data_IF_172572839720
#
_entry.id   IF_172572839720
#
_cell.length_a   1.000
_cell.length_b   1.000
_cell.length_c   1.000
_cell.angle_alpha   90.00
_cell.angle_beta   90.00
_cell.angle_gamma   90.00
#
_symmetry.space_group_name_H-M   'P 1'
#
loop_
_entity.id
_entity.type
_entity.pdbx_description
1 polymer ?
#
# COMPACT_ATOMS: atom_id res chain seq x y z
N UNK A 1 0.38 12.05 12.65
CA UNK A 1 0.45 10.65 11.85
C UNK A 1 -0.49 9.73 12.68
N UNK A 2 -0.26 9.93 14.13
CA UNK A 2 -1.00 8.91 14.52
C UNK A 2 -2.81 9.46 14.44
N UNK A 3 -3.10 10.30 14.16
CA UNK A 3 -4.12 10.98 14.07
C UNK A 3 -5.16 10.56 12.19
N UNK A 4 -4.12 9.91 11.97
CA UNK A 4 -4.58 9.08 10.62
C UNK A 4 -5.02 7.78 10.52
N UNK A 5 -4.17 7.51 11.69
CA UNK A 5 -4.78 5.73 11.90
C UNK A 5 -5.91 5.96 12.73
N UNK A 6 -6.15 6.52 13.53
CA UNK A 6 -7.26 7.00 14.60
C UNK A 6 -8.55 6.89 13.24
N UNK A 7 -8.21 8.23 12.56
CA UNK A 7 -9.37 8.68 11.46
C UNK A 7 -9.58 7.38 10.46
N UNK A 8 -9.04 6.69 9.95
CA UNK A 8 -9.00 5.25 9.37
C UNK A 8 -9.89 4.12 9.88
N UNK A 9 -9.41 4.16 11.58
CA UNK A 9 -10.52 3.15 12.14
C UNK A 9 -11.80 3.35 12.52
N UNK A 10 -11.76 5.06 12.55
CA UNK A 10 -12.95 5.48 13.09
C UNK A 10 -14.28 5.44 11.67
N UNK A 11 -13.68 5.77 10.84
CA UNK A 11 -14.31 5.61 8.90
C UNK A 11 -14.42 4.03 8.66
N UNK A 12 -13.70 3.04 8.96
CA UNK A 12 -13.74 1.98 8.94
C UNK A 12 -15.22 1.46 9.94
N UNK A 13 -14.99 1.52 11.04
CA UNK A 13 -16.17 1.08 12.14
C UNK A 13 -17.14 1.63 11.46
N UNK A 14 -17.18 2.91 11.15
CA UNK A 14 -18.31 3.44 10.51
C UNK A 14 -19.01 2.68 9.28
N UNK A 15 -17.98 2.57 8.45
CA UNK A 15 -18.58 1.88 7.45
C UNK A 15 -19.09 0.30 7.77
N UNK A 16 -18.21 -0.20 8.48
CA UNK A 16 -18.85 -1.80 9.06
C UNK A 16 -20.31 -1.59 9.79
N UNK A 17 -20.52 -0.50 10.57
CA UNK A 17 -22.00 -0.58 10.79
C UNK A 17 -22.88 -0.14 10.52
N UNK A 18 -22.30 0.27 9.09
CA UNK A 18 -23.32 0.60 7.60
C UNK A 18 -22.45 0.79 6.19
N UNK A 19 -23.39 0.45 5.00
CA UNK A 19 -22.42 1.14 3.83
C UNK A 19 -23.19 2.07 3.61
N UNK A 20 -21.74 3.09 3.37
CA UNK A 20 -21.61 4.17 2.50
C UNK A 20 -21.63 4.59 1.20
N UNK A 21 -21.78 5.49 0.22
CA UNK A 21 -21.84 5.85 -0.52
C UNK A 21 -21.12 7.01 -1.14
N UNK A 22 -21.31 7.86 -1.88
CA UNK A 22 -20.93 8.49 -2.41
C UNK A 22 -21.24 10.33 -1.83
N UNK A 23 -20.56 11.09 -1.00
CA UNK A 23 -19.87 12.01 0.01
C UNK A 23 -20.31 13.28 -1.02
N UNK A 24 -21.14 13.96 -1.50
CA UNK A 24 -21.92 14.93 -2.51
C UNK A 24 -21.26 16.37 -1.42
N UNK A 25 -21.12 16.17 -0.58
CA UNK A 25 -21.36 17.64 1.18
C UNK A 25 -19.69 17.76 1.01
N UNK A 26 -19.11 16.71 0.83
CA UNK A 26 -17.47 16.73 0.64
C UNK A 26 -16.69 17.68 -0.13
N UNK A 27 -16.37 18.74 0.74
CA UNK A 27 -15.70 19.73 -0.25
C UNK A 27 -14.33 19.46 -1.07
N UNK A 28 -14.27 18.60 -0.67
CA UNK A 28 -12.83 17.43 -1.66
C UNK A 28 -13.21 16.47 -2.91
N UNK A 29 -15.15 16.40 -2.76
CA UNK A 29 -15.51 15.36 -3.76
C UNK A 29 -15.56 15.78 -5.22
N UNK A 30 -15.56 15.32 -6.02
CA UNK A 30 -14.93 14.00 -6.24
C UNK A 30 -13.16 14.26 -5.93
N UNK A 31 -12.88 13.41 -4.95
CA UNK A 31 -11.27 13.48 -4.78
C UNK A 31 -10.20 12.69 -5.85
N UNK A 32 -10.87 11.72 -6.43
CA UNK A 32 -10.33 10.96 -7.48
C UNK A 32 -11.52 10.97 -8.73
N UNK A 33 -12.59 10.44 -8.33
CA UNK A 33 -13.37 10.39 -9.95
C UNK A 33 -14.86 10.78 -9.73
N UNK A 34 -15.96 10.95 -10.23
CA UNK A 34 -17.71 11.18 -10.09
C UNK A 34 -18.25 9.52 -9.68
N UNK A 35 -18.89 9.93 -8.26
CA UNK A 35 -19.70 9.19 -8.19
C UNK A 35 -18.96 7.80 -7.38
N UNK A 36 -17.50 8.21 -6.86
CA UNK A 36 -16.53 7.35 -5.82
C UNK A 36 -17.27 7.20 -4.59
N UNK A 37 -17.00 5.93 -4.49
CA UNK A 37 -17.61 5.57 -2.76
C UNK A 37 -16.43 5.86 -2.16
N UNK A 38 -17.17 6.70 -1.10
CA UNK A 38 -16.22 7.38 0.50
C UNK A 38 -16.36 6.64 1.32
N UNK A 39 -17.27 5.45 1.55
CA UNK A 39 -16.88 4.87 3.12
C UNK A 39 -15.60 4.54 4.07
N UNK A 40 -14.72 4.24 2.71
CA UNK A 40 -13.05 4.02 2.95
C UNK A 40 -12.25 5.70 2.53
N UNK A 41 -13.03 6.57 3.06
CA UNK A 41 -12.24 7.54 2.20
C UNK A 41 -10.44 7.75 3.18
N UNK A 42 -10.60 7.39 4.35
CA UNK A 42 -9.34 7.14 4.95
C UNK A 42 -8.84 5.38 4.64
N UNK A 43 -7.86 5.24 3.48
CA UNK A 43 -8.08 3.94 3.55
C UNK A 43 -7.20 3.12 4.45
N UNK A 44 -8.12 1.94 4.71
CA UNK A 44 -7.48 1.35 5.99
C UNK A 44 -5.84 0.56 5.56
N UNK A 45 -5.35 0.78 4.18
CA UNK A 45 -4.40 0.30 3.94
C UNK A 45 -3.53 1.14 3.80
N UNK A 46 -3.25 2.30 4.36
CA UNK A 46 -2.53 3.63 3.95
C UNK A 46 -1.36 3.17 4.97
N UNK A 47 -0.07 3.38 4.63
CA UNK A 47 0.43 2.97 3.41
C UNK A 47 0.49 2.23 2.73
N UNK A 48 0.02 1.54 1.93
CA UNK A 48 -0.12 0.48 0.78
C UNK A 48 1.10 -0.24 0.09
N UNK A 49 1.97 1.01 -0.07
CA UNK A 49 2.99 0.41 -0.93
C UNK A 49 3.41 -0.45 -1.66
N UNK A 50 1.87 -0.79 -2.39
CA UNK A 50 1.63 -1.22 -3.63
C UNK A 50 1.92 -0.36 -4.55
N UNK A 51 3.03 -1.07 -5.27
CA UNK A 51 3.72 -0.03 -6.69
C UNK A 51 2.29 0.57 -7.68
N UNK A 52 1.64 -0.50 -7.70
CA UNK A 52 0.50 -0.57 -8.88
C UNK A 52 -0.74 0.44 -8.35
N UNK A 53 -0.46 1.02 -6.96
CA UNK A 53 -2.27 1.85 -6.57
C UNK A 53 -1.18 2.94 -5.97
N UNK A 54 0.18 3.75 -5.59
CA UNK A 54 0.97 4.71 -5.73
C UNK A 54 2.18 4.65 -5.71
N UNK A 55 3.32 5.48 -5.38
CA UNK A 55 4.50 5.72 -5.29
C UNK A 55 4.92 6.83 -3.60
N UNK A 56 6.19 6.36 -3.42
CA UNK A 56 6.98 7.37 -2.39
C UNK A 56 7.26 8.80 -2.95
N UNK A 57 6.87 9.55 -2.37
CA UNK A 57 6.81 10.90 -3.03
C UNK A 57 7.90 11.85 -1.89
N UNK A 58 7.96 12.71 -1.78
CA UNK A 58 8.93 13.88 -0.67
C UNK A 58 7.85 14.79 -0.64
N UNK A 59 7.38 14.94 0.54
CA UNK A 59 6.36 16.42 0.63
C UNK A 59 6.89 17.64 0.44
N UNK A 60 5.99 18.76 0.86
CA UNK A 60 6.87 20.26 1.15
C UNK A 60 7.87 20.59 1.88
N UNK A 61 7.70 19.19 3.10
CA UNK A 61 8.16 19.50 4.38
C UNK A 61 9.60 18.67 4.63
N UNK A 62 9.69 18.06 3.07
CA UNK A 62 11.06 17.42 3.22
C UNK A 62 10.72 15.82 3.87
N UNK A 63 9.72 15.53 4.34
CA UNK A 63 8.79 14.19 4.84
C UNK A 63 8.79 12.95 3.68
N UNK A 64 9.05 11.89 3.91
CA UNK A 64 8.75 10.72 2.71
C UNK A 64 7.39 10.58 2.86
N UNK A 65 6.52 10.40 2.09
CA UNK A 65 4.83 10.21 1.62
C UNK A 65 4.67 9.23 0.79
N UNK A 66 3.75 7.84 1.22
CA UNK A 66 3.08 7.60 0.15
C UNK A 66 2.16 8.09 -0.85
N UNK A 67 2.17 8.22 -1.70
CA UNK A 67 1.49 8.88 -2.77
C UNK A 67 0.43 7.84 -3.52
N UNK A 68 -0.48 8.20 -2.88
CA UNK A 68 -2.12 7.33 -3.60
C UNK A 68 -2.85 7.70 -4.81
N UNK A 69 -2.31 9.21 -4.93
CA UNK A 69 -3.42 10.36 -5.85
C UNK A 69 -3.82 10.01 -6.95
N UNK A 70 -3.40 8.83 -7.70
CA UNK A 70 -4.00 8.17 -9.02
C UNK A 70 -4.58 6.98 -8.26
N UNK A 71 -5.10 6.43 -6.98
CA UNK A 71 -5.47 5.32 -6.68
C UNK A 71 -7.11 5.39 -6.45
N UNK A 72 -7.47 4.66 -7.93
CA UNK A 72 -8.81 4.55 -7.74
C UNK A 72 -9.35 3.40 -7.14
N UNK A 73 -9.27 2.62 -6.40
CA UNK A 73 -9.20 0.71 -6.46
C UNK A 73 -9.97 1.05 -5.20
N UNK A 74 -9.75 1.50 -4.08
CA UNK A 74 -10.17 1.95 -2.73
C UNK A 74 -11.81 2.88 -2.82
N UNK A 75 -11.93 3.36 -3.77
CA UNK A 75 -12.82 3.89 -3.99
C UNK A 75 -13.87 3.93 -5.79
N UNK A 76 -14.10 2.16 -6.00
CA UNK A 76 -14.67 1.66 -6.32
C UNK A 76 -15.56 0.74 -5.86
N UNK A 77 -17.56 1.12 -6.13
CA UNK A 77 -18.31 0.31 -4.46
C UNK A 77 -17.71 -1.42 -4.84
N UNK A 78 -17.49 -2.42 -5.54
CA UNK A 78 -16.91 -3.30 -5.71
C UNK A 78 -15.79 -3.01 -4.54
N UNK A 79 -14.74 -2.80 -4.79
CA UNK A 79 -13.81 -3.73 -3.85
C UNK A 79 -14.01 -2.89 -2.45
N UNK A 80 -14.96 -1.73 -2.05
CA UNK A 80 -15.40 -1.25 -0.73
C UNK A 80 -16.16 -2.50 -0.20
N UNK A 81 -16.84 -3.09 -1.05
CA UNK A 81 -17.98 -3.98 -0.23
C UNK A 81 -17.10 -5.46 0.12
N UNK A 82 -16.22 -5.84 -0.56
CA UNK A 82 -15.12 -6.67 -0.64
C UNK A 82 -14.22 -6.86 0.77
N UNK A 83 -13.78 -5.27 0.74
CA UNK A 83 -12.39 -4.64 1.96
C UNK A 83 -13.60 -4.66 3.00
N UNK A 84 -14.75 -4.36 3.33
CA UNK A 84 -15.70 -4.24 4.39
C UNK A 84 -16.25 -6.02 4.57
N UNK A 85 -16.49 -6.46 3.60
CA UNK A 85 -17.00 -8.13 3.78
C UNK A 85 -15.31 -8.78 4.71
N UNK A 86 -13.93 -8.54 3.93
CA UNK A 86 -13.33 -9.30 4.59
C UNK A 86 -12.98 -8.25 5.93
N UNK A 87 -12.84 -6.97 6.37
CA UNK A 87 -12.04 -6.76 7.52
C UNK A 87 -13.27 -7.12 8.72
N UNK A 88 -14.66 -6.61 8.38
CA UNK A 88 -15.94 -6.93 9.09
C UNK A 88 -15.62 -8.72 9.68
N UNK A 89 -15.02 -9.52 9.11
CA UNK A 89 -14.94 -10.97 9.75
C UNK A 89 -13.93 -10.76 11.00
N UNK A 90 -13.14 -9.25 11.47
CA UNK A 90 -12.29 -9.36 12.44
C UNK A 90 -13.13 -8.80 13.67
N UNK A 91 -13.15 -9.15 15.09
CA UNK A 91 -13.16 -8.60 16.17
C UNK A 91 -12.84 -7.04 15.87
N UNK A 92 -13.53 -6.48 16.10
CA UNK A 92 -13.10 -4.56 16.04
C UNK A 92 -11.84 -4.08 16.81
N UNK A 93 -11.48 -4.99 18.26
CA UNK A 93 -10.01 -5.18 19.05
C UNK A 93 -9.07 -6.04 18.40
N UNK A 94 -9.32 -6.47 17.65
CA UNK A 94 -8.40 -7.35 16.56
C UNK A 94 -7.69 -6.09 15.59
N UNK A 95 -8.46 -5.67 14.78
CA UNK A 95 -8.61 -4.45 14.20
C UNK A 95 -7.49 -3.37 14.53
N UNK A 96 -7.81 -3.01 15.97
CA UNK A 96 -7.18 -1.75 16.40
C UNK A 96 -5.43 -2.29 16.68
N UNK A 97 -5.45 -3.97 17.51
CA UNK A 97 -4.06 -3.85 18.08
C UNK A 97 -2.95 -4.50 16.88
N UNK A 98 -3.28 -4.84 15.82
CA UNK A 98 -2.86 -5.86 14.58
C UNK A 98 -2.18 -4.74 13.68
N UNK A 99 -0.94 -5.00 13.09
CA UNK A 99 0.28 -4.10 13.01
C UNK A 99 -0.04 -3.37 11.19
N UNK A 100 0.77 -2.79 10.64
CA UNK A 100 1.18 -2.56 9.21
C UNK A 100 0.64 -3.82 8.54
N UNK A 101 1.80 -5.10 8.78
CA UNK A 101 1.63 -6.36 7.98
C UNK A 101 0.54 -6.93 8.28
N UNK A 102 -0.45 -7.30 8.89
CA UNK A 102 -1.75 -7.81 8.62
C UNK A 102 -2.39 -7.37 8.27
N UNK A 103 -2.57 -5.31 7.83
CA UNK A 103 -3.57 -4.90 7.18
C UNK A 103 -2.69 -5.11 5.00
N UNK A 104 -1.18 -4.70 5.14
CA UNK A 104 -0.82 -5.20 3.90
C UNK A 104 -1.36 -6.73 3.27
N UNK A 105 -1.08 -7.69 3.80
CA UNK A 105 -1.57 -9.10 3.53
C UNK A 105 -2.53 -9.39 2.81
N UNK A 106 -4.00 -8.91 4.02
CA UNK A 106 -5.76 -8.92 3.58
C UNK A 106 -5.49 -7.75 2.28
N UNK A 107 -4.79 -6.94 1.78
CA UNK A 107 -4.78 -6.08 0.96
C UNK A 107 -4.30 -6.55 -0.90
N UNK A 108 -3.80 -7.79 -0.20
CA UNK A 108 -2.49 -8.84 -1.21
C UNK A 108 -3.93 -9.44 -1.73
N UNK A 109 -4.10 -10.46 -0.64
CA UNK A 109 -5.34 -11.38 -1.04
C UNK A 109 -6.23 -10.54 -1.53
N UNK A 110 -6.99 -9.34 -1.64
CA UNK A 110 -7.90 -8.79 -1.87
C UNK A 110 -7.31 -8.32 -3.96
N UNK A 111 -6.24 -7.77 -4.04
CA UNK A 111 -5.69 -7.89 -5.37
C UNK A 111 -5.15 -8.76 -5.92
N UNK A 112 -4.65 -9.71 -5.76
CA UNK A 112 -4.11 -10.85 -5.96
C UNK A 112 -4.48 -11.92 -5.74
N UNK A 113 -5.49 -12.39 -5.22
CA UNK A 113 -5.94 -13.97 -4.81
C UNK A 113 -5.16 -14.44 -3.69
N UNK A 114 -3.81 -14.04 -3.58
CA UNK A 114 -2.64 -14.62 -2.37
C UNK A 114 -2.11 -13.58 -1.44
N UNK A 115 -1.05 -13.96 -0.64
CA UNK A 115 -0.22 -13.51 -0.30
C UNK A 115 1.20 -13.28 -1.37
N UNK A 116 1.33 -12.58 -1.73
CA UNK A 116 2.84 -12.74 -2.79
C UNK A 116 4.21 -12.10 -2.12
N UNK A 117 4.11 -11.20 -1.15
CA UNK A 117 4.64 -11.13 -0.73
C UNK A 117 6.19 -11.92 0.13
N UNK A 118 7.59 -11.48 0.39
CA UNK A 118 8.36 -12.30 0.26
C UNK A 118 9.16 -11.67 1.72
N UNK A 119 9.38 -13.14 2.45
CA UNK A 119 10.61 -12.44 3.81
C UNK A 119 11.61 -12.84 3.07
N UNK A 120 12.69 -11.69 3.82
CA UNK A 120 14.04 -11.68 3.27
C UNK A 120 14.85 -10.76 5.06
N UNK A 121 15.05 -12.24 5.73
CA UNK A 121 15.88 -11.57 7.07
C UNK A 121 14.91 -11.11 7.75
N UNK A 122 14.47 -10.37 8.44
CA UNK A 122 13.92 -9.59 9.23
C UNK A 122 12.77 -8.43 8.22
N UNK A 123 12.87 -8.43 6.90
CA UNK A 123 12.48 -7.55 6.21
C UNK A 123 11.32 -8.38 5.40
N UNK A 124 10.37 -7.43 4.62
CA UNK A 124 9.18 -7.73 3.96
C UNK A 124 9.16 -7.34 2.61
N UNK A 125 9.36 -8.25 1.44
CA UNK A 125 9.21 -7.37 0.30
C UNK A 125 8.18 -7.77 -0.57
N UNK A 126 7.77 -6.17 -1.13
CA UNK A 126 6.43 -6.50 -1.90
C UNK A 126 6.74 -6.45 -3.52
N UNK A 127 8.11 -6.45 -3.77
CA UNK A 127 8.84 -6.62 -5.15
C UNK A 127 8.38 -7.73 -5.86
N UNK A 128 7.68 -8.68 -5.46
CA UNK A 128 7.38 -10.04 -6.15
C UNK A 128 6.33 -10.05 -7.28
N UNK A 129 5.23 -8.23 -6.91
CA UNK A 129 4.35 -7.75 -7.67
C UNK A 129 5.19 -7.28 -9.19
N UNK A 130 6.30 -7.61 -9.02
CA UNK A 130 7.08 -7.05 -10.37
C UNK A 130 6.84 -8.42 -11.39
N UNK A 131 6.50 -9.02 -11.23
CA UNK A 131 6.61 -10.31 -12.04
C UNK A 131 5.04 -10.62 -12.37
N UNK A 132 4.03 -9.82 -12.49
CA UNK A 132 3.20 -9.83 -12.96
C UNK A 132 2.94 -8.69 -14.47
N UNK A 133 4.03 -8.36 -14.49
CA UNK A 133 4.75 -7.38 -15.82
C UNK A 133 5.50 -7.68 -16.83
N UNK A 134 5.99 -6.95 -17.94
CA UNK A 134 7.30 -7.65 -18.65
C UNK A 134 8.56 -7.18 -18.39
N UNK A 135 9.20 -8.41 -17.79
CA UNK A 135 10.33 -7.73 -16.96
C UNK A 135 11.80 -8.38 -17.57
N UNK A 136 12.96 -7.95 -17.68
CA UNK A 136 14.10 -8.06 -18.19
C UNK A 136 15.06 -8.41 -16.96
N UNK A 137 15.86 -9.45 -16.83
CA UNK A 137 16.79 -9.63 -15.78
C UNK A 137 18.07 -8.83 -16.56
N UNK A 138 18.75 -7.77 -15.31
CA UNK A 138 19.76 -6.84 -15.40
C UNK A 138 21.23 -7.19 -14.31
N UNK A 139 22.18 -7.05 -14.42
CA UNK A 139 23.17 -7.00 -13.78
C UNK A 139 22.92 -6.63 -12.16
N UNK A 140 22.57 -5.30 -12.29
CA UNK A 140 22.12 -4.86 -10.78
C UNK A 140 20.73 -4.08 -10.75
N UNK A 141 20.47 -3.53 -9.64
CA UNK A 141 19.23 -2.88 -10.21
C UNK A 141 19.15 -2.07 -8.59
N UNK A 142 18.46 -1.01 -8.40
CA UNK A 142 18.14 -0.31 -7.04
C UNK A 142 16.57 -0.74 -6.83
N UNK A 143 16.41 -0.73 -5.70
CA UNK A 143 15.34 -0.54 -5.01
C UNK A 143 14.75 -0.19 -3.45
N UNK A 144 13.62 0.43 -3.15
CA UNK A 144 13.76 0.96 -1.94
C UNK A 144 13.21 0.49 -0.92
N UNK A 145 14.22 0.70 0.55
CA UNK A 145 13.41 0.04 2.08
C UNK A 145 12.74 1.35 2.74
N UNK A 146 11.90 0.33 3.06
CA UNK A 146 10.71 1.83 3.70
C UNK A 146 10.93 1.18 5.08
N UNK A 147 10.99 2.00 6.05
CA UNK A 147 10.64 1.55 7.35
C UNK A 147 9.69 2.49 7.50
N UNK A 148 8.57 1.17 8.06
CA UNK A 148 7.40 1.41 8.80
C UNK A 148 7.03 1.45 10.31
N UNK A 149 6.93 2.67 11.26
CA UNK A 149 6.99 2.32 12.55
C UNK A 149 4.99 2.76 12.76
N UNK A 150 3.91 2.22 12.92
CA UNK A 150 2.72 3.06 13.41
C UNK A 150 1.87 3.14 12.33
N UNK A 151 2.36 2.87 11.11
CA UNK A 151 1.71 2.97 9.84
C UNK A 151 1.90 4.31 9.35
N UNK A 152 3.26 4.52 9.82
CA UNK A 152 3.94 5.54 9.68
C UNK A 152 5.19 5.13 8.42
N UNK A 153 5.52 6.24 7.77
CA UNK A 153 6.96 6.31 7.00
C UNK A 153 8.01 6.99 7.65
N UNK A 154 8.84 6.11 8.23
CA UNK A 154 10.01 6.71 8.80
C UNK A 154 11.41 7.21 8.63
N UNK A 155 11.58 6.76 7.47
CA UNK A 155 12.93 6.68 6.71
C UNK A 155 12.16 5.68 5.22
N UNK A 156 13.18 6.57 4.06
CA UNK A 156 13.43 5.64 2.72
C UNK A 156 14.43 5.44 3.16
N UNK A 157 15.00 4.08 2.42
CA UNK A 157 16.18 4.39 1.74
C UNK A 157 16.73 3.56 0.53
N UNK A 158 17.75 4.11 -0.56
CA UNK A 158 17.73 3.03 -1.64
C UNK A 158 18.92 1.98 -1.82
N UNK A 159 18.38 0.81 -1.78
CA UNK A 159 19.46 -0.18 -1.77
C UNK A 159 19.98 -0.93 -3.17
N UNK A 160 20.65 -1.19 -3.50
CA UNK A 160 21.56 -2.23 -4.43
C UNK A 160 21.79 -3.77 -4.09
N UNK A 161 21.36 -4.01 -3.07
CA UNK A 161 21.80 -5.34 -2.48
C UNK A 161 20.71 -5.77 -1.51
N UNK A 162 20.17 -7.03 -1.35
CA UNK A 162 19.05 -7.19 -0.24
C UNK A 162 19.87 -7.21 0.82
N UNK A 163 21.25 -7.71 0.89
CA UNK A 163 21.86 -7.94 2.46
C UNK A 163 21.71 -6.90 2.98
N UNK A 164 21.72 -5.92 2.30
CA UNK A 164 21.77 -4.91 3.31
C UNK A 164 20.38 -3.98 3.86
N UNK A 165 19.06 -4.70 3.66
CA UNK A 165 17.58 -4.79 4.31
C UNK A 165 17.87 -4.85 5.61
N UNK A 166 17.53 -4.02 6.51
CA UNK A 166 17.46 -4.57 7.91
C UNK A 166 15.63 -3.98 8.26
N UNK A 167 14.97 -4.74 9.08
CA UNK A 167 13.71 -4.28 9.59
C UNK A 167 12.57 -3.72 8.35
N UNK A 168 12.91 -3.67 7.26
CA UNK A 168 11.66 -2.34 6.23
C UNK A 168 11.19 -3.49 5.63
N UNK A 169 10.50 -2.53 4.77
CA UNK A 169 9.31 -3.42 3.89
C UNK A 169 9.99 -2.75 2.20
N UNK A 170 10.33 -3.88 1.48
CA UNK A 170 11.13 -3.30 -0.06
C UNK A 170 10.65 -3.55 -0.92
N UNK A 171 10.24 -2.40 -1.72
CA UNK A 171 9.41 -1.94 -2.42
C UNK A 171 10.56 -1.71 -4.15
N UNK A 172 9.56 -2.19 -5.32
CA UNK A 172 10.26 -1.77 -6.11
C UNK A 172 10.43 -0.21 -6.54
N UNK A 173 11.50 0.36 -7.03
CA UNK A 173 12.29 1.84 -7.87
C UNK A 173 11.17 1.82 -8.95
N UNK A 174 10.37 2.72 -9.22
CA UNK A 174 10.14 3.96 -10.21
C UNK A 174 10.84 5.14 -10.42
N UNK A 175 11.64 4.65 -12.01
CA UNK A 175 12.09 5.50 -13.02
C UNK A 175 11.45 5.79 -14.08
N UNK A 176 11.73 6.58 -14.67
CA UNK A 176 11.79 6.82 -16.09
C UNK A 176 10.88 5.73 -16.92
N UNK A 177 9.59 5.79 -16.01
CA UNK A 177 8.54 4.55 -16.68
C UNK A 177 8.78 3.57 -16.80
N UNK A 178 9.83 2.31 -16.12
CA UNK A 178 10.35 1.48 -15.87
C UNK A 178 10.20 0.95 -13.92
N UNK A 179 10.15 0.09 -13.78
CA UNK A 179 10.46 -0.48 -12.56
C UNK A 179 11.23 -1.57 -11.94
N UNK A 180 11.93 -1.40 -11.00
CA UNK A 180 13.88 -1.87 -10.55
C UNK A 180 13.06 -2.46 -9.35
N UNK A 181 13.56 -3.89 -9.16
CA UNK A 181 13.91 -4.36 -8.20
C UNK A 181 14.40 -5.58 -7.71
N UNK A 182 14.26 -6.60 -7.10
CA UNK A 182 15.37 -7.86 -6.66
C UNK A 182 14.05 -9.03 -6.41
N UNK A 183 13.57 -10.14 -7.13
CA UNK A 183 12.56 -10.95 -6.99
C UNK A 183 13.83 -12.14 -7.75
N UNK A 184 13.22 -13.16 -6.78
CA UNK A 184 13.91 -14.80 -7.24
C UNK A 184 15.34 -14.59 -7.28
N UNK A 185 16.04 -14.02 -6.87
CA UNK A 185 17.74 -14.42 -6.59
C UNK A 185 17.71 -13.27 -7.69
N UNK A 186 17.32 -12.37 -8.70
CA UNK A 186 17.73 -11.91 -9.58
C UNK A 186 17.29 -10.18 -9.55
N UNK A 187 18.32 -9.37 -10.15
CA UNK A 187 18.12 -7.74 -10.21
C UNK A 187 17.05 -8.07 -11.64
N UNK A 188 15.85 -7.33 -11.32
CA UNK A 188 14.62 -6.85 -12.28
C UNK A 188 14.95 -5.64 -13.17
N UNK A 189 14.38 -5.37 -14.26
CA UNK A 189 13.76 -4.28 -14.88
C UNK A 189 12.27 -4.41 -15.69
N UNK A 190 11.29 -3.95 -15.27
CA UNK A 190 9.93 -4.05 -15.72
C UNK A 190 9.58 -2.94 -16.19
N UNK A 191 8.64 -3.09 -17.08
CA UNK A 191 8.59 -1.85 -18.12
C UNK A 191 6.65 -1.97 -17.78
N UNK A 192 6.37 -0.25 -17.38
CA UNK A 192 4.92 0.08 -17.56
C UNK A 192 3.76 -0.10 -18.89
#
# INVERSE_FOLDING_TARGET
>A
MNELREKTLIELFGALDGIYGPNYECKYYPCHFENQDCSLCYCPFYPCLICDLGEIKVSSEGNYVWSCENCFWIHEKENVEDVLFVLGNYPKQRLIEEDWLFYNKILQELLFGEEIGEVFGNSYSLMPIMLNKNCEVVDTAEFLAVKIEDFCITQVRRLNSIDDADQEVLIPLKADNRMFGFVGGNYLVCYF
#
